data_IF_066931852223
#
_entry.id   IF_066931852223
#
_cell.length_a   1.000
_cell.length_b   1.000
_cell.length_c   1.000
_cell.angle_alpha   90.00
_cell.angle_beta   90.00
_cell.angle_gamma   90.00
#
_symmetry.space_group_name_H-M   'P 1'
#
loop_
_entity.id
_entity.type
_entity.pdbx_description
1 polymer ?
#
# COMPACT_ATOMS: atom_id res chain seq x y z
N UNK A 1 70.11 19.59 47.17
CA UNK A 1 69.89 20.10 45.89
C UNK A 1 68.89 19.12 44.95
N UNK A 2 70.20 17.90 44.98
CA UNK A 2 69.67 17.39 43.45
C UNK A 2 68.47 16.07 43.87
N UNK A 3 68.10 15.67 44.81
CA UNK A 3 66.53 15.62 45.19
C UNK A 3 65.42 15.78 45.07
N UNK A 4 65.48 17.21 45.36
CA UNK A 4 64.28 17.94 45.00
C UNK A 4 63.89 18.44 43.75
N UNK A 5 64.86 18.59 43.25
CA UNK A 5 64.71 19.05 41.64
C UNK A 5 64.09 17.49 40.66
N UNK A 6 64.70 16.43 41.42
CA UNK A 6 64.04 15.38 40.38
C UNK A 6 62.14 15.09 40.83
N UNK A 7 62.13 15.16 42.38
CA UNK A 7 60.74 15.07 42.83
C UNK A 7 60.33 16.39 42.16
N UNK A 8 60.19 17.38 42.06
CA UNK A 8 59.81 18.83 41.31
C UNK A 8 59.67 18.06 39.59
N UNK A 9 60.43 18.01 38.89
CA UNK A 9 60.10 17.18 37.54
C UNK A 9 59.43 16.39 37.36
N UNK A 10 59.60 15.08 38.20
CA UNK A 10 58.44 14.01 38.09
C UNK A 10 56.81 14.50 38.25
N UNK A 11 56.61 15.21 39.42
CA UNK A 11 55.14 15.93 40.00
C UNK A 11 54.39 17.03 38.56
N UNK A 12 55.74 17.37 38.05
CA UNK A 12 55.50 18.33 36.61
C UNK A 12 55.06 17.60 35.56
N UNK A 13 55.80 16.18 34.64
CA UNK A 13 55.52 15.44 34.01
C UNK A 13 54.03 14.62 33.94
N UNK A 14 53.94 14.48 35.47
CA UNK A 14 53.02 13.38 35.69
C UNK A 14 51.33 14.44 35.45
N UNK A 15 51.48 15.56 35.83
CA UNK A 15 50.57 16.86 35.85
C UNK A 15 50.54 16.70 34.12
N UNK A 16 51.48 16.86 33.67
CA UNK A 16 51.69 17.32 31.74
C UNK A 16 50.81 16.01 31.26
N UNK A 17 51.08 14.90 31.85
CA UNK A 17 50.36 13.47 31.16
C UNK A 17 48.94 13.87 31.62
N UNK A 18 48.50 13.83 32.93
CA UNK A 18 47.28 14.10 33.06
C UNK A 18 46.52 14.96 32.17
N UNK A 19 47.19 16.45 31.88
CA UNK A 19 46.47 17.50 31.04
C UNK A 19 46.31 16.58 29.64
N UNK A 20 47.42 15.78 29.04
CA UNK A 20 47.05 15.50 27.91
C UNK A 20 46.16 13.96 27.48
N UNK A 21 46.42 13.42 28.66
CA UNK A 21 45.30 12.56 28.77
C UNK A 21 43.32 12.62 28.86
N UNK A 22 43.87 13.88 29.72
CA UNK A 22 42.33 14.60 29.66
C UNK A 22 41.69 15.57 28.13
N UNK A 23 43.01 16.15 27.64
CA UNK A 23 42.22 16.65 25.90
C UNK A 23 42.31 15.75 25.30
N UNK A 24 43.09 14.89 25.11
CA UNK A 24 42.90 13.73 24.26
C UNK A 24 41.39 12.94 24.32
N UNK A 25 41.13 13.00 25.75
CA UNK A 25 39.72 12.27 26.20
C UNK A 25 38.55 13.07 25.67
N UNK A 26 38.75 14.25 26.10
CA UNK A 26 37.54 15.41 25.89
C UNK A 26 37.61 15.94 24.06
N UNK A 27 38.86 15.55 23.44
CA UNK A 27 38.62 15.52 21.85
C UNK A 27 38.25 14.18 21.33
N UNK A 28 37.66 13.28 21.95
CA UNK A 28 37.49 11.83 21.25
C UNK A 28 36.00 12.01 21.88
N UNK A 29 35.85 12.52 23.07
CA UNK A 29 34.15 12.51 23.44
C UNK A 29 33.51 13.59 22.64
N UNK A 30 33.89 14.54 22.19
CA UNK A 30 32.86 15.50 21.65
C UNK A 30 33.06 14.88 20.03
N UNK A 31 34.20 13.89 19.62
CA UNK A 31 33.92 13.18 18.21
C UNK A 31 32.97 12.14 17.66
N UNK A 32 32.87 11.58 18.96
CA UNK A 32 31.43 10.67 19.59
C UNK A 32 30.46 11.30 19.29
N UNK A 33 30.42 12.27 20.30
CA UNK A 33 29.03 13.36 20.42
C UNK A 33 28.53 13.88 18.73
N UNK A 34 29.53 14.12 17.76
CA UNK A 34 28.46 14.49 16.91
C UNK A 34 28.69 13.50 16.05
N UNK A 35 29.52 12.23 15.41
CA UNK A 35 29.22 11.08 14.62
C UNK A 35 27.67 11.03 15.38
N UNK A 36 27.36 10.54 16.21
CA UNK A 36 26.25 10.04 17.04
C UNK A 36 24.80 10.96 16.86
N UNK A 37 24.85 12.29 16.53
CA UNK A 37 24.33 13.42 16.03
C UNK A 37 23.97 12.83 14.67
N UNK A 38 24.94 12.95 13.96
CA UNK A 38 25.19 12.83 11.98
C UNK A 38 24.74 10.98 12.24
N UNK A 39 24.61 10.36 12.56
CA UNK A 39 24.27 9.26 12.21
C UNK A 39 22.67 8.82 12.86
N UNK A 40 22.17 10.12 14.08
CA UNK A 40 20.45 9.74 13.77
C UNK A 40 20.23 11.28 12.73
N UNK A 41 21.21 12.11 12.48
CA UNK A 41 20.33 12.88 11.43
C UNK A 41 20.16 12.11 10.27
N UNK A 42 21.48 11.44 9.25
CA UNK A 42 21.01 10.45 8.21
C UNK A 42 19.85 9.22 8.37
N UNK A 43 20.20 8.81 9.73
CA UNK A 43 18.76 7.51 9.92
C UNK A 43 17.26 8.98 9.75
N UNK A 44 17.06 9.88 10.42
CA UNK A 44 16.21 10.52 10.21
C UNK A 44 15.83 10.79 8.57
N UNK A 45 16.75 10.96 7.46
CA UNK A 45 16.62 11.66 6.75
C UNK A 45 16.63 10.35 5.65
N UNK A 46 17.27 9.24 5.80
CA UNK A 46 16.60 7.87 4.96
C UNK A 46 15.37 7.32 5.81
N UNK A 47 15.19 7.38 6.91
CA UNK A 47 13.15 7.23 7.49
C UNK A 47 12.70 7.87 6.06
N UNK A 48 12.49 9.56 6.59
CA UNK A 48 11.74 10.54 5.54
C UNK A 48 12.18 9.98 4.06
N UNK A 49 13.21 10.24 3.95
CA UNK A 49 13.06 9.07 2.08
C UNK A 49 11.95 7.93 1.93
N UNK A 50 11.92 6.98 2.69
CA UNK A 50 11.56 5.69 2.59
C UNK A 50 9.92 6.10 2.52
N UNK A 51 9.76 6.49 3.37
CA UNK A 51 8.35 7.17 3.84
C UNK A 51 7.76 7.87 2.71
N UNK A 52 8.58 9.18 2.06
CA UNK A 52 7.86 9.52 1.06
C UNK A 52 7.50 8.87 -0.26
N UNK A 53 8.99 8.07 -0.80
CA UNK A 53 8.20 7.21 -1.86
C UNK A 53 7.74 5.66 -1.24
N UNK A 54 7.14 5.58 -0.27
CA UNK A 54 6.18 4.53 -0.16
C UNK A 54 4.64 5.65 -0.16
N UNK A 55 4.54 6.73 0.05
CA UNK A 55 3.30 7.55 0.26
C UNK A 55 3.25 7.88 -1.46
N UNK A 56 3.99 8.12 -1.99
CA UNK A 56 3.82 8.48 -3.23
C UNK A 56 3.57 6.87 -4.13
N UNK A 57 4.43 6.23 -3.84
CA UNK A 57 3.64 4.88 -4.51
C UNK A 57 2.24 4.92 -4.41
N UNK A 58 1.96 4.96 -3.03
CA UNK A 58 0.96 4.48 -2.76
C UNK A 58 -0.42 5.65 -3.41
N UNK A 59 0.15 6.81 -3.49
CA UNK A 59 -0.95 8.04 -3.92
C UNK A 59 -1.13 7.51 -5.61
N UNK A 60 0.04 6.92 -6.26
CA UNK A 60 -0.32 6.96 -7.33
C UNK A 60 -0.79 5.24 -7.94
N UNK A 61 -0.24 4.44 -7.19
CA UNK A 61 -1.38 3.42 -7.07
C UNK A 61 -3.29 3.43 -7.11
N UNK A 62 -3.64 4.17 -5.78
CA UNK A 62 -4.82 4.74 -5.66
C UNK A 62 -5.12 5.43 -6.91
N UNK A 63 -5.13 6.54 -7.67
CA UNK A 63 -5.15 7.22 -8.66
C UNK A 63 -5.46 6.10 -9.63
N UNK A 64 -4.25 4.93 -10.10
CA UNK A 64 -4.47 4.19 -11.28
C UNK A 64 -5.71 3.68 -11.63
N UNK A 65 -6.02 2.59 -9.70
CA UNK A 65 -7.21 2.10 -9.88
C UNK A 65 -8.29 2.97 -9.87
N UNK A 66 -8.32 4.62 -9.44
CA UNK A 66 -9.42 5.17 -10.04
C UNK A 66 -9.95 5.82 -11.05
N UNK A 67 -9.17 5.80 -12.04
CA UNK A 67 -9.27 6.32 -12.84
C UNK A 67 -9.66 5.07 -14.09
N UNK A 68 -9.13 3.68 -14.15
CA UNK A 68 -9.57 2.66 -14.35
C UNK A 68 -10.91 1.88 -14.20
N UNK A 69 -11.56 2.66 -13.01
CA UNK A 69 -12.58 1.76 -12.29
C UNK A 69 -13.63 2.26 -13.54
N UNK A 70 -13.78 3.19 -13.53
CA UNK A 70 -14.98 3.61 -14.71
C UNK A 70 -15.51 2.86 -15.56
N UNK A 71 -14.44 1.61 -16.40
CA UNK A 71 -14.90 0.05 -16.93
C UNK A 71 -15.79 -0.81 -16.00
N UNK A 72 -15.79 -0.69 -14.59
CA UNK A 72 -16.23 -1.32 -14.23
C UNK A 72 -17.61 -0.90 -14.17
N UNK A 73 -18.09 1.02 -13.86
CA UNK A 73 -19.31 1.14 -14.23
C UNK A 73 -20.32 0.86 -15.39
N UNK A 74 -19.44 1.12 -16.78
CA UNK A 74 -19.93 0.68 -17.97
C UNK A 74 -20.08 -0.94 -18.30
N UNK A 75 -19.60 -1.19 -17.77
CA UNK A 75 -19.91 -3.04 -17.32
C UNK A 75 -21.25 -3.47 -16.99
N UNK A 76 -21.34 -2.91 -15.56
CA UNK A 76 -22.43 -2.96 -14.63
C UNK A 76 -23.48 -2.62 -15.27
N UNK A 77 -23.65 -1.45 -16.02
CA UNK A 77 -24.65 -1.09 -16.79
C UNK A 77 -24.90 -2.00 -17.65
N UNK A 78 -24.26 -2.37 -18.48
CA UNK A 78 -24.57 -3.54 -19.55
C UNK A 78 -24.97 -4.88 -19.22
N UNK A 79 -24.70 -4.91 -17.67
CA UNK A 79 -24.76 -6.63 -17.03
C UNK A 79 -26.18 -6.35 -16.62
N UNK A 80 -27.07 -5.23 -16.09
CA UNK A 80 -28.36 -4.42 -15.80
C UNK A 80 -29.14 -4.95 -17.01
N UNK A 81 -28.98 -4.04 -17.89
CA UNK A 81 -29.85 -3.97 -18.67
C UNK A 81 -29.93 -4.98 -19.65
N UNK A 82 -28.94 -5.91 -19.57
CA UNK A 82 -29.36 -7.64 -20.18
C UNK A 82 -30.18 -8.13 -19.39
N UNK A 83 -29.53 -8.41 -18.03
CA UNK A 83 -30.53 -8.82 -17.21
C UNK A 83 -32.04 -8.37 -16.98
N UNK A 84 -32.39 -7.26 -17.65
CA UNK A 84 -33.72 -6.76 -17.22
C UNK A 84 -34.30 -7.03 -18.70
N UNK A 85 -33.61 -7.44 -19.80
CA UNK A 85 -34.03 -7.40 -21.04
C UNK A 85 -34.24 -9.51 -21.48
N UNK A 86 -33.70 -9.84 -20.71
CA UNK A 86 -33.72 -11.48 -20.94
C UNK A 86 -33.76 -12.28 -19.68
N UNK A 87 -34.17 -11.68 -18.24
CA UNK A 87 -34.42 -12.30 -17.27
C UNK A 87 -33.28 -13.19 -16.78
N UNK A 88 -31.93 -13.31 -17.34
CA UNK A 88 -31.10 -14.16 -16.40
C UNK A 88 -29.82 -13.27 -17.04
N UNK A 89 -28.68 -13.78 -16.14
CA UNK A 89 -27.81 -13.04 -15.84
C UNK A 89 -26.60 -13.14 -17.49
N UNK A 90 -26.07 -12.38 -18.05
CA UNK A 90 -25.07 -12.42 -19.08
C UNK A 90 -24.17 -13.75 -18.50
N UNK A 91 -22.93 -14.74 -19.43
CA UNK A 91 -22.19 -15.57 -18.98
C UNK A 91 -20.64 -14.93 -18.66
N UNK A 92 -20.62 -14.49 -19.94
CA UNK A 92 -19.14 -13.29 -20.71
C UNK A 92 -20.17 -12.03 -21.11
N UNK A 93 -18.39 -11.46 -21.41
CA UNK A 93 -18.65 -10.02 -21.98
C UNK A 93 -19.60 -9.78 -23.12
N UNK A 94 -19.26 -11.06 -23.97
CA UNK A 94 -20.15 -10.77 -25.06
C UNK A 94 -21.46 -10.89 -24.94
N UNK A 95 -22.06 -11.91 -24.07
CA UNK A 95 -23.85 -11.30 -24.21
C UNK A 95 -24.16 -10.11 -22.96
N UNK A 96 -23.09 -10.26 -22.80
CA UNK A 96 -23.39 -8.29 -22.06
C UNK A 96 -23.53 -7.34 -23.09
N UNK A 97 -23.15 -7.36 -23.82
CA UNK A 97 -22.46 -6.76 -25.28
C UNK A 97 -21.53 -6.01 -25.28
N UNK A 98 -20.08 -6.24 -24.22
CA UNK A 98 -19.21 -5.71 -24.23
C UNK A 98 -17.88 -6.51 -24.96
N UNK A 99 -16.93 -5.25 -25.32
CA UNK A 99 -16.06 -5.80 -26.23
C UNK A 99 -14.92 -6.87 -25.38
N UNK A 100 -13.98 -7.60 -26.17
CA UNK A 100 -13.14 -8.61 -25.71
C UNK A 100 -12.57 -7.90 -24.27
N UNK A 101 -12.24 -8.83 -23.24
CA UNK A 101 -11.66 -8.74 -22.04
C UNK A 101 -10.22 -7.39 -22.13
N UNK A 102 -9.33 -7.90 -22.90
CA UNK A 102 -8.28 -7.16 -23.14
C UNK A 102 -8.38 -5.33 -23.48
N UNK A 103 -9.78 -5.40 -24.10
CA UNK A 103 -9.96 -4.04 -24.59
C UNK A 103 -9.91 -2.88 -23.97
N UNK A 104 -10.41 -3.54 -22.47
CA UNK A 104 -10.77 -2.54 -21.22
C UNK A 104 -9.36 -2.07 -20.39
N UNK A 105 -8.03 -2.67 -21.29
CA UNK A 105 -6.53 -1.92 -20.45
C UNK A 105 -6.65 -0.61 -20.56
N UNK A 106 -5.97 -0.56 -19.03
CA UNK A 106 -6.63 1.10 -18.82
C UNK A 106 -4.61 1.81 -18.39
N UNK A 107 -4.82 2.48 -17.39
CA UNK A 107 -3.79 2.65 -16.80
C UNK A 107 -2.98 1.86 -15.95
N UNK A 108 -3.63 1.02 -15.42
CA UNK A 108 -2.83 0.01 -14.42
C UNK A 108 -4.02 -1.50 -14.92
N UNK A 109 -5.02 -0.98 -14.75
CA UNK A 109 -6.46 -2.14 -16.02
C UNK A 109 -5.63 -3.60 -17.21
N UNK A 110 -5.33 -4.63 -16.73
CA UNK A 110 -5.39 -5.14 -17.56
C UNK A 110 -6.49 -6.09 -18.66
N UNK A 111 -7.63 -6.43 -17.44
CA UNK A 111 -8.63 -6.82 -18.36
C UNK A 111 -9.86 -6.54 -17.40
N UNK A 112 -11.21 -6.52 -17.50
CA UNK A 112 -12.71 -6.56 -17.45
C UNK A 112 -12.92 -7.90 -18.09
N UNK A 113 -13.35 -8.63 -17.21
CA UNK A 113 -14.70 -10.05 -17.43
C UNK A 113 -15.75 -10.26 -17.00
N UNK A 114 -16.45 -10.35 -17.92
CA UNK A 114 -17.92 -10.73 -16.86
C UNK A 114 -17.61 -12.25 -17.08
N UNK A 115 -18.31 -12.82 -15.69
CA UNK A 115 -18.02 -14.22 -15.69
C UNK A 115 -19.75 -15.07 -15.45
N UNK A 116 -19.80 -15.67 -15.52
CA UNK A 116 -20.59 -16.41 -15.07
C UNK A 116 -21.79 -16.09 -13.81
N UNK A 117 -22.81 -15.65 -13.93
CA UNK A 117 -23.88 -15.47 -13.28
C UNK A 117 -23.38 -13.56 -13.33
N UNK A 118 -23.17 -12.91 -14.02
CA UNK A 118 -22.85 -11.41 -14.51
C UNK A 118 -21.94 -11.23 -13.29
N UNK A 119 -21.06 -11.31 -12.79
CA UNK A 119 -20.35 -11.04 -11.75
C UNK A 119 -19.21 -10.35 -13.07
N UNK A 120 -18.52 -9.18 -12.63
CA UNK A 120 -17.71 -8.12 -13.27
C UNK A 120 -16.19 -8.69 -12.45
N UNK A 121 -15.21 -8.99 -12.79
CA UNK A 121 -14.10 -9.05 -12.45
C UNK A 121 -13.08 -8.00 -13.33
N UNK A 122 -12.44 -7.40 -12.74
CA UNK A 122 -11.35 -6.30 -13.33
C UNK A 122 -10.39 -7.12 -12.76
N UNK A 123 -8.93 -6.95 -13.48
CA UNK A 123 -7.28 -7.52 -13.07
C UNK A 123 -6.32 -6.53 -13.56
N UNK A 124 -5.80 -6.02 -12.20
CA UNK A 124 -4.77 -4.80 -12.25
C UNK A 124 -3.76 -5.64 -12.04
N UNK A 125 -2.48 -4.66 -13.14
CA UNK A 125 -0.82 -4.90 -13.05
C UNK A 125 -0.30 -4.65 -11.29
N UNK A 126 1.28 -4.42 -11.12
CA UNK A 126 1.62 -4.19 -10.57
C UNK A 126 1.55 -2.39 -9.97
N UNK A 127 1.44 -1.41 -10.98
CA UNK A 127 1.15 -0.09 -11.20
C UNK A 127 -0.13 0.29 -9.93
N UNK A 128 -0.95 -0.92 -9.72
CA UNK A 128 -2.35 -0.58 -8.70
C UNK A 128 -1.50 -0.93 -7.56
N UNK A 129 -0.41 -1.52 -7.23
CA UNK A 129 0.52 -1.81 -5.91
C UNK A 129 0.47 -3.20 -5.57
N UNK A 130 -0.40 -4.55 -6.87
CA UNK A 130 -0.76 -5.48 -6.32
C UNK A 130 -0.29 -6.01 -7.78
N UNK A 131 0.25 -6.77 -8.51
CA UNK A 131 0.27 -7.74 -9.33
C UNK A 131 -0.36 -8.90 -9.64
N UNK A 132 -1.57 -8.76 -10.57
CA UNK A 132 -2.37 -9.54 -10.88
C UNK A 132 -3.19 -8.90 -9.58
N UNK A 133 -3.34 -8.14 -8.87
CA UNK A 133 -4.72 -7.91 -7.99
C UNK A 133 -6.00 -8.02 -8.91
N UNK A 134 -7.24 -8.49 -7.70
CA UNK A 134 -8.22 -8.35 -8.60
C UNK A 134 -8.92 -7.39 -7.95
N UNK A 135 -10.66 -6.92 -8.50
CA UNK A 135 -11.52 -5.62 -7.53
C UNK A 135 -12.88 -6.98 -8.98
N UNK A 136 -13.85 -7.06 -7.74
CA UNK A 136 -14.53 -8.07 -8.29
C UNK A 136 -16.17 -7.43 -7.75
N UNK A 137 -17.07 -7.02 -8.84
CA UNK A 137 -18.88 -6.52 -8.43
C UNK A 137 -19.63 -7.94 -8.74
N UNK A 138 -19.85 -8.16 -7.32
CA UNK A 138 -21.72 -9.43 -7.60
C UNK A 138 -23.11 -8.91 -7.73
N UNK A 139 -23.66 -9.23 -8.61
CA UNK A 139 -24.93 -8.61 -8.35
C UNK A 139 -25.72 -9.81 -7.40
N UNK A 140 -26.67 -8.40 -6.99
CA UNK A 140 -27.43 -8.87 -5.59
C UNK A 140 -28.72 -9.03 -6.26
N UNK A 141 -29.21 -9.68 -6.20
CA UNK A 141 -30.84 -10.26 -7.00
C UNK A 141 -32.07 -10.29 -5.66
N UNK A 142 -31.45 -10.14 -4.36
CA UNK A 142 -32.55 -10.21 -3.21
C UNK A 142 -33.71 -9.43 -3.27
N UNK A 143 -33.45 -8.36 -3.71
CA UNK A 143 -33.89 -7.49 -3.65
C UNK A 143 -34.46 -6.16 -4.55
N UNK A 144 -34.31 -7.54 -6.06
CA UNK A 144 -34.45 -6.24 -7.27
C UNK A 144 -36.00 -5.56 -7.71
N UNK A 145 -37.13 -6.41 -7.10
CA UNK A 145 -38.45 -5.70 -7.40
C UNK A 145 -38.54 -4.42 -6.39
N UNK A 146 -37.91 -3.94 -5.51
CA UNK A 146 -37.94 -3.22 -4.81
C UNK A 146 -36.91 -1.77 -4.75
N UNK A 147 -35.81 -2.34 -5.28
CA UNK A 147 -34.34 -1.68 -5.05
C UNK A 147 -33.73 -1.56 -6.28
N UNK A 148 -34.39 -2.34 -7.38
CA UNK A 148 -33.39 -2.33 -8.75
C UNK A 148 -32.61 -3.59 -7.97
N UNK A 149 -31.83 -3.75 -9.20
CA UNK A 149 -30.40 -4.58 -9.24
C UNK A 149 -29.39 -3.95 -8.23
N UNK A 150 -28.73 -4.41 -7.35
CA UNK A 150 -27.36 -3.92 -6.55
C UNK A 150 -26.35 -4.77 -6.79
N UNK A 151 -25.43 -4.08 -6.41
CA UNK A 151 -24.21 -4.89 -6.60
C UNK A 151 -23.21 -4.81 -5.35
N UNK A 152 -22.64 -6.04 -5.15
CA UNK A 152 -21.75 -5.81 -3.79
C UNK A 152 -20.01 -5.70 -4.58
N UNK A 153 -19.15 -4.80 -4.32
CA UNK A 153 -17.81 -4.83 -4.95
C UNK A 153 -16.81 -5.35 -3.39
N UNK A 154 -15.74 -6.31 -3.99
CA UNK A 154 -14.96 -7.14 -3.13
C UNK A 154 -13.44 -7.35 -3.56
N UNK A 155 -12.70 -6.94 -2.76
CA UNK A 155 -11.76 -7.81 -3.04
C UNK A 155 -10.71 -8.47 -1.92
N UNK A 156 -9.70 -9.39 -2.73
CA UNK A 156 -9.12 -10.45 -1.85
C UNK A 156 -8.03 -10.01 -1.88
N UNK A 157 -7.50 -8.86 -2.93
CA UNK A 157 -6.00 -8.87 -3.02
C UNK A 157 -5.58 -7.09 -2.67
N UNK A 158 -6.43 -6.39 -2.09
CA UNK A 158 -6.65 -4.78 -1.56
C UNK A 158 -6.90 -4.86 -0.45
N UNK A 159 -6.65 -4.68 0.79
CA UNK A 159 -6.63 -4.65 2.19
C UNK A 159 -7.24 -3.06 2.61
N UNK A 160 -6.81 -2.32 2.02
CA UNK A 160 -7.38 -1.07 1.89
C UNK A 160 -7.78 -0.48 0.80
N UNK A 161 -9.04 -1.55 0.06
CA UNK A 161 -10.13 -1.40 -1.22
C UNK A 161 -11.38 -0.03 -0.57
N UNK A 162 -11.58 -0.34 0.64
CA UNK A 162 -12.95 0.32 1.15
C UNK A 162 -11.97 2.42 1.37
N UNK A 163 -11.15 2.24 1.36
CA UNK A 163 -10.71 3.53 1.34
C UNK A 163 -9.72 4.33 0.00
N UNK A 164 -9.58 3.01 -1.00
CA UNK A 164 -9.62 3.39 -2.64
C UNK A 164 -10.75 3.80 -3.59
N UNK A 165 -11.27 2.61 -3.22
CA UNK A 165 -12.79 2.58 -3.87
C UNK A 165 -13.79 2.34 -2.58
N UNK A 166 -14.76 3.60 -3.01
CA UNK A 166 -15.63 3.63 -1.47
C UNK A 166 -17.16 2.91 -1.94
N UNK A 167 -17.33 1.80 -1.22
CA UNK A 167 -18.57 1.06 -1.32
C UNK A 167 -17.67 -0.29 -1.60
N UNK A 168 -16.28 -0.56 -1.75
CA UNK A 168 -16.01 -1.71 -2.03
C UNK A 168 -15.74 -2.55 -0.99
N UNK A 169 -15.31 -3.71 -0.24
CA UNK A 169 -15.07 -4.39 1.24
C UNK A 169 -13.91 -5.28 0.42
N UNK A 170 -13.26 -5.14 1.72
CA UNK A 170 -12.08 -6.31 1.52
C UNK A 170 -12.31 -7.83 2.78
N UNK A 171 -12.11 -8.61 1.37
CA UNK A 171 -12.66 -10.09 1.88
C UNK A 171 -11.34 -11.06 2.07
N UNK A 172 -10.46 -11.31 2.87
CA UNK A 172 -9.56 -12.90 2.59
C UNK A 172 -10.43 -13.86 2.12
N UNK A 173 -9.62 -14.26 1.59
CA UNK A 173 -9.65 -15.92 0.64
C UNK A 173 -10.15 -17.04 1.32
N UNK A 174 -9.62 -16.48 2.72
CA UNK A 174 -9.83 -17.28 3.61
C UNK A 174 -10.71 -16.89 5.20
N UNK A 175 -11.41 -15.99 5.06
CA UNK A 175 -12.25 -15.83 6.00
C UNK A 175 -13.56 -17.09 6.76
N UNK A 176 -13.11 -17.45 7.59
CA UNK A 176 -13.89 -19.12 8.20
C UNK A 176 -15.92 -18.59 8.15
N UNK A 177 -16.97 -18.65 7.80
CA UNK A 177 -17.77 -18.24 8.46
C UNK A 177 -18.09 -17.77 10.17
N UNK A 178 -18.18 -16.54 10.36
CA UNK A 178 -18.38 -16.36 11.04
C UNK A 178 -19.95 -16.87 11.77
N UNK A 179 -20.29 -18.13 12.02
CA UNK A 179 -21.64 -18.68 12.71
C UNK A 179 -21.93 -17.23 13.69
N UNK A 180 -22.92 -16.58 13.14
CA UNK A 180 -23.92 -15.73 13.55
C UNK A 180 -24.74 -16.50 14.51
N UNK A 181 -24.59 -16.76 16.24
CA UNK A 181 -25.34 -17.09 17.03
C UNK A 181 -27.15 -16.64 16.54
N UNK A 182 -28.06 -17.70 16.61
CA UNK A 182 -29.58 -17.10 17.04
C UNK A 182 -29.45 -16.53 18.54
#
# INVERSE_FOLDING_TARGET
>A
MRSALITFFACFLGMLAALLVYHQYRKYDAARVEAAKDAELQARIEQGRKLAEQTLAQQFATQAMRNDIVAASMARVSVSEFYMSNGRMPANNAEAGLAEADSFRGQSLISLTVTDQGQVKLVFDALSGVDGGTVEWHPDLAGIESMGLQWECLSHDYPQISTILHGCAFEPEHAAPVQVAR
#
